data_IF_592120224439
#
_entry.id   IF_592120224439
#
_cell.length_a   1.000
_cell.length_b   1.000
_cell.length_c   1.000
_cell.angle_alpha   90.00
_cell.angle_beta   90.00
_cell.angle_gamma   90.00
#
_symmetry.space_group_name_H-M   'P 1'
#
loop_
_entity.id
_entity.type
_entity.pdbx_description
1 polymer ?
#
# COMPACT_ATOMS: atom_id res chain seq x y z
N UNK A 1 19.65 -8.49 9.66
CA UNK A 1 20.12 -6.82 10.13
C UNK A 1 21.23 -6.31 9.30
N UNK A 2 22.37 -7.34 9.25
CA UNK A 2 23.79 -6.85 8.54
C UNK A 2 23.61 -6.33 6.84
N UNK A 3 22.28 -6.92 6.59
CA UNK A 3 22.20 -6.07 5.01
C UNK A 3 21.50 -5.24 4.40
N UNK A 4 20.88 -4.45 5.09
CA UNK A 4 19.90 -3.31 4.99
C UNK A 4 20.57 -2.31 4.53
N UNK A 5 21.86 -1.75 5.17
CA UNK A 5 22.95 -1.34 4.66
C UNK A 5 23.29 -0.95 3.04
N UNK A 6 24.06 -2.41 2.97
CA UNK A 6 24.47 -2.82 1.65
C UNK A 6 23.64 -2.94 0.67
N UNK A 7 22.19 -2.93 1.07
CA UNK A 7 21.13 -3.08 -0.05
C UNK A 7 21.24 -1.46 -0.47
N UNK A 8 21.03 -0.77 1.05
CA UNK A 8 20.84 0.95 0.26
C UNK A 8 22.20 1.67 -0.42
N UNK A 9 23.50 0.82 0.02
CA UNK A 9 24.35 1.35 -1.07
C UNK A 9 24.38 0.66 -2.68
N UNK A 10 24.20 -0.33 -3.01
CA UNK A 10 23.60 -0.82 -3.93
C UNK A 10 22.72 -0.29 -4.72
N UNK A 11 21.61 -0.02 -4.18
CA UNK A 11 20.01 0.93 -4.30
C UNK A 11 20.78 2.12 -5.06
N UNK A 12 21.58 2.70 -4.28
CA UNK A 12 21.74 4.08 -4.63
C UNK A 12 22.83 4.22 -5.82
N UNK A 13 23.91 3.46 -6.08
CA UNK A 13 25.07 3.10 -6.80
C UNK A 13 24.07 2.93 -7.78
N UNK A 14 22.99 2.33 -8.31
CA UNK A 14 22.24 2.12 -9.37
C UNK A 14 21.53 3.03 -9.85
N UNK A 15 21.05 4.25 -8.86
CA UNK A 15 20.32 4.98 -9.80
C UNK A 15 21.32 6.08 -10.02
N UNK A 16 22.27 6.39 -9.37
CA UNK A 16 23.54 7.23 -10.07
C UNK A 16 23.61 6.96 -11.16
N UNK A 17 24.07 5.56 -11.50
CA UNK A 17 24.40 4.72 -12.59
C UNK A 17 23.41 5.15 -13.99
N UNK A 18 22.18 5.42 -13.83
CA UNK A 18 21.19 5.83 -14.42
C UNK A 18 20.82 7.31 -14.56
N UNK A 19 21.51 8.27 -14.28
CA UNK A 19 21.32 9.00 -14.18
C UNK A 19 21.95 9.81 -15.65
N UNK A 20 21.04 10.10 -16.30
CA UNK A 20 21.78 10.41 -17.73
C UNK A 20 22.19 9.66 -19.02
N UNK A 21 21.91 8.28 -18.76
CA UNK A 21 21.82 7.16 -19.79
C UNK A 21 21.04 5.67 -19.06
N UNK A 22 20.37 5.47 -20.82
CA UNK A 22 20.06 3.71 -20.20
C UNK A 22 21.67 3.25 -19.82
N UNK A 23 21.66 1.74 -19.00
CA UNK A 23 22.62 1.34 -18.71
C UNK A 23 21.99 -0.45 -19.30
N UNK A 24 22.85 -1.21 -19.16
CA UNK A 24 22.71 -2.94 -19.45
C UNK A 24 23.01 -2.84 -17.72
N UNK A 25 21.98 -4.49 -18.08
CA UNK A 25 22.39 -5.23 -16.36
C UNK A 25 23.61 -5.34 -15.87
N UNK A 26 24.64 -5.60 -17.22
CA UNK A 26 26.19 -5.51 -16.34
C UNK A 26 26.61 -4.47 -16.17
N UNK A 27 26.30 -3.06 -16.94
CA UNK A 27 27.14 -2.23 -16.18
C UNK A 27 26.05 -1.66 -14.70
N UNK A 28 24.35 -1.81 -14.29
CA UNK A 28 24.52 -1.63 -13.08
C UNK A 28 25.10 -2.68 -12.06
N UNK A 29 24.92 -3.97 -12.78
CA UNK A 29 26.35 -4.84 -11.63
C UNK A 29 26.84 -4.16 -11.27
N UNK A 30 27.86 -3.95 -12.28
CA UNK A 30 29.41 -3.46 -12.33
C UNK A 30 29.41 -1.92 -11.25
N UNK A 31 28.14 -1.43 -11.08
CA UNK A 31 28.24 -0.05 -10.72
C UNK A 31 27.71 -0.23 -9.05
N UNK A 32 27.01 -1.52 -8.60
CA UNK A 32 26.36 -1.83 -7.63
C UNK A 32 27.87 -2.52 -6.62
N UNK A 33 28.59 -3.23 -7.84
CA UNK A 33 29.95 -3.82 -6.93
C UNK A 33 30.83 -3.01 -6.49
N UNK A 34 30.88 -1.90 -7.32
CA UNK A 34 32.41 -0.68 -7.19
C UNK A 34 32.02 0.04 -6.23
N UNK A 35 30.28 0.41 -5.66
CA UNK A 35 30.77 0.75 -4.19
C UNK A 35 30.48 0.07 -3.35
N UNK A 36 31.37 -0.72 -3.32
CA UNK A 36 32.40 -1.28 -2.11
C UNK A 36 33.62 -1.13 -2.71
N UNK A 37 34.59 -0.73 -1.49
CA UNK A 37 35.87 -0.92 -1.82
C UNK A 37 36.32 -2.23 -1.59
N UNK A 38 36.22 -3.32 -2.70
CA UNK A 38 36.94 -4.78 -2.38
C UNK A 38 38.46 -4.53 -2.74
N UNK A 39 38.55 -5.82 -2.20
CA UNK A 39 40.53 -5.81 -2.16
C UNK A 39 40.78 -6.40 -3.19
N UNK A 40 42.25 -6.66 -3.71
CA UNK A 40 42.43 -7.39 -4.34
C UNK A 40 42.45 -8.45 -4.56
N UNK A 41 42.03 -9.09 -3.54
CA UNK A 41 41.65 -10.53 -3.24
C UNK A 41 40.37 -11.08 -2.91
N UNK A 42 39.41 -10.43 -2.22
CA UNK A 42 38.08 -10.34 -2.96
C UNK A 42 37.71 -10.26 -4.24
N UNK A 43 38.09 -9.55 -5.07
CA UNK A 43 37.90 -9.69 -6.08
C UNK A 43 38.39 -10.58 -7.13
N UNK A 44 39.41 -10.79 -6.58
CA UNK A 44 40.03 -12.44 -7.27
C UNK A 44 39.76 -13.93 -6.56
N UNK A 45 38.65 -13.66 -5.46
CA UNK A 45 37.84 -14.98 -5.11
C UNK A 45 36.74 -15.30 -5.92
N UNK A 46 36.85 -15.94 -6.53
CA UNK A 46 35.81 -16.95 -7.63
C UNK A 46 34.43 -17.78 -6.96
N UNK A 47 34.79 -18.06 -5.52
CA UNK A 47 33.99 -18.90 -4.70
C UNK A 47 32.49 -18.43 -4.92
N UNK A 48 31.63 -19.32 -4.60
CA UNK A 48 30.26 -19.49 -4.50
C UNK A 48 29.51 -18.01 -3.48
N UNK A 49 30.45 -17.76 -2.37
CA UNK A 49 30.38 -17.38 -1.17
C UNK A 49 31.55 -16.21 -1.14
N UNK A 50 32.44 -16.19 -2.16
CA UNK A 50 33.41 -14.46 -2.08
C UNK A 50 32.48 -13.61 -2.25
N UNK A 51 33.15 -12.60 -1.61
CA UNK A 51 32.62 -11.15 -1.10
C UNK A 51 31.47 -10.34 -2.94
N UNK A 52 32.37 -10.19 -3.63
CA UNK A 52 32.08 -9.78 -5.00
C UNK A 52 31.01 -10.79 -5.20
N UNK A 53 30.53 -11.91 -5.00
CA UNK A 53 29.65 -12.98 -6.12
C UNK A 53 28.31 -12.46 -4.92
N UNK A 54 28.56 -12.74 -3.60
CA UNK A 54 27.38 -12.25 -2.36
C UNK A 54 26.97 -10.84 -3.17
N UNK A 55 27.95 -9.97 -3.60
CA UNK A 55 27.48 -8.59 -3.96
C UNK A 55 26.56 -8.36 -5.25
N UNK A 56 27.34 -9.38 -5.95
CA UNK A 56 26.62 -9.52 -7.64
C UNK A 56 24.99 -10.07 -7.51
N UNK A 57 25.17 -11.30 -6.51
CA UNK A 57 23.74 -11.64 -6.39
C UNK A 57 23.00 -10.48 -5.63
N UNK A 58 23.60 -9.81 -4.99
CA UNK A 58 22.33 -8.82 -4.35
C UNK A 58 21.81 -7.74 -5.21
N UNK A 59 23.01 -7.15 -5.98
CA UNK A 59 22.91 -6.41 -6.91
C UNK A 59 21.39 -6.83 -8.34
N UNK A 60 21.77 -8.14 -8.19
CA UNK A 60 20.92 -8.89 -9.19
C UNK A 60 19.03 -8.72 -7.94
N UNK A 61 19.05 -8.71 -7.36
CA UNK A 61 18.14 -9.14 -6.04
C UNK A 61 17.53 -7.25 -6.40
N UNK A 62 18.70 -6.36 -6.24
CA UNK A 62 17.94 -5.02 -6.36
C UNK A 62 16.96 -4.68 -7.35
N UNK A 63 17.88 -5.12 -8.61
CA UNK A 63 17.44 -4.64 -10.49
C UNK A 63 16.11 -4.97 -9.91
N UNK A 64 16.11 -6.49 -9.38
CA UNK A 64 14.42 -6.79 -10.08
C UNK A 64 13.65 -6.09 -8.90
N UNK A 65 13.94 -5.58 -7.74
CA UNK A 65 13.00 -5.25 -6.80
C UNK A 65 12.93 -4.14 -7.38
N UNK A 66 13.94 -2.92 -7.93
CA UNK A 66 13.71 -1.78 -8.81
C UNK A 66 12.77 -1.59 -9.81
N UNK A 67 12.79 -2.61 -10.76
CA UNK A 67 11.93 -3.04 -11.64
C UNK A 67 10.49 -3.07 -11.44
N UNK A 68 10.43 -4.27 -10.39
CA UNK A 68 8.93 -4.60 -10.03
C UNK A 68 8.07 -3.39 -8.96
N UNK A 69 9.07 -2.30 -8.81
CA UNK A 69 8.52 -1.02 -8.08
C UNK A 69 8.25 -0.07 -8.81
N UNK A 70 8.91 -0.35 -10.48
CA UNK A 70 8.53 0.55 -11.27
C UNK A 70 9.51 1.88 -11.32
N UNK A 71 10.65 1.58 -10.23
CA UNK A 71 11.71 2.58 -10.60
C UNK A 71 12.49 2.92 -11.90
N UNK A 72 12.80 1.65 -12.24
CA UNK A 72 13.50 1.58 -13.71
C UNK A 72 12.88 0.39 -14.34
N UNK A 73 12.98 0.88 -15.90
CA UNK A 73 12.43 0.47 -16.78
C UNK A 73 13.00 -0.55 -17.36
N UNK A 74 13.38 -1.68 -18.16
CA UNK A 74 13.78 -2.70 -18.94
C UNK A 74 13.21 -2.50 -20.60
N UNK A 75 13.79 -1.58 -21.24
CA UNK A 75 13.40 -1.44 -23.00
C UNK A 75 13.84 -2.44 -23.68
N UNK A 76 12.95 -2.91 -25.04
CA UNK A 76 13.19 -3.42 -25.98
C UNK A 76 14.92 -3.75 -26.75
N UNK A 77 15.84 -2.68 -26.47
CA UNK A 77 17.29 -2.94 -26.79
C UNK A 77 17.56 -3.66 -25.20
N UNK A 78 17.39 -3.90 -24.51
CA UNK A 78 17.73 -4.76 -23.17
C UNK A 78 18.57 -4.21 -22.40
N UNK A 79 17.93 -2.88 -22.37
CA UNK A 79 18.62 -1.53 -21.46
C UNK A 79 17.56 -0.74 -20.31
N UNK A 80 18.44 -0.53 -19.19
CA UNK A 80 17.43 -0.20 -17.72
C UNK A 80 18.00 1.12 -18.53
N UNK A 81 16.57 2.23 -17.69
CA UNK A 81 16.65 3.62 -17.50
C UNK A 81 15.59 3.76 -16.64
N UNK A 82 15.94 4.68 -15.63
CA UNK A 82 15.23 5.47 -15.03
C UNK A 82 13.91 5.96 -15.11
N UNK A 83 13.08 5.95 -14.51
CA UNK A 83 11.51 6.13 -14.99
C UNK A 83 11.14 7.59 -13.92
N UNK A 84 10.89 8.86 -14.94
CA UNK A 84 10.23 9.70 -14.42
C UNK A 84 8.59 10.09 -14.15
N UNK A 85 7.89 8.68 -14.60
CA UNK A 85 6.57 8.80 -14.47
C UNK A 85 6.21 8.07 -12.73
N UNK A 86 5.21 8.65 -12.45
CA UNK A 86 4.48 7.80 -11.10
C UNK A 86 4.06 6.85 -11.44
N UNK A 87 4.67 5.70 -10.80
CA UNK A 87 3.78 4.50 -10.72
C UNK A 87 2.55 4.26 -10.27
N UNK A 88 1.51 3.70 -11.45
CA UNK A 88 0.00 3.72 -10.99
C UNK A 88 0.08 2.65 -10.02
N UNK A 89 -0.74 2.95 -8.70
CA UNK A 89 -0.76 2.15 -7.78
C UNK A 89 -1.81 1.42 -7.96
N UNK A 90 -1.94 0.26 -8.22
CA UNK A 90 -2.65 -1.19 -8.46
C UNK A 90 -2.91 -1.95 -7.21
N UNK A 91 -3.96 -1.37 -6.53
CA UNK A 91 -4.37 -1.92 -5.04
C UNK A 91 -4.64 -3.43 -5.52
N UNK A 92 -3.86 -4.50 -4.35
CA UNK A 92 -4.01 -5.72 -4.26
C UNK A 92 -5.37 -6.36 -3.82
N UNK A 93 -6.15 -5.58 -3.09
CA UNK A 93 -7.68 -5.97 -3.10
C UNK A 93 -8.41 -5.88 -4.71
N UNK A 94 -7.97 -4.76 -5.37
CA UNK A 94 -8.96 -4.69 -6.86
C UNK A 94 -7.84 -6.04 -7.84
N UNK A 95 -7.00 -6.56 -7.42
CA UNK A 95 -6.66 -7.75 -8.06
C UNK A 95 -7.40 -8.90 -7.68
N UNK A 96 -7.68 -8.99 -6.06
CA UNK A 96 -7.99 -10.45 -5.61
C UNK A 96 -9.75 -10.00 -6.03
N UNK A 97 -10.17 -9.10 -6.36
CA UNK A 97 -12.05 -8.72 -6.94
C UNK A 97 -12.05 -9.34 -8.22
N UNK A 98 -11.50 -8.93 -8.92
CA UNK A 98 -11.36 -9.55 -10.63
C UNK A 98 -11.02 -10.76 -10.68
N UNK A 99 -9.60 -11.03 -9.75
CA UNK A 99 -9.53 -12.81 -9.84
C UNK A 99 -10.91 -13.68 -9.35
N UNK A 100 -11.53 -13.26 -8.23
CA UNK A 100 -12.51 -14.00 -7.89
C UNK A 100 -13.26 -13.77 -9.07
N UNK A 101 -13.96 -12.81 -9.35
CA UNK A 101 -14.87 -12.69 -10.69
C UNK A 101 -14.58 -13.50 -11.40
N UNK A 102 -13.37 -13.51 -12.57
CA UNK A 102 -13.00 -14.28 -13.31
C UNK A 102 -12.96 -16.01 -13.21
N UNK A 103 -12.50 -16.31 -11.98
CA UNK A 103 -12.45 -17.83 -11.45
C UNK A 103 -14.32 -18.23 -11.16
N UNK A 104 -14.87 -17.16 -10.79
CA UNK A 104 -16.31 -17.45 -11.11
C UNK A 104 -17.07 -17.95 -12.13
N UNK A 105 -16.60 -17.57 -13.11
CA UNK A 105 -17.45 -17.45 -14.48
C UNK A 105 -16.86 -18.66 -15.33
N UNK A 106 -15.24 -18.78 -15.02
CA UNK A 106 -14.62 -20.81 -15.33
C UNK A 106 -13.51 -20.63 -14.72
N UNK A 107 -12.78 -21.64 -14.39
CA UNK A 107 -11.40 -22.51 -14.78
C UNK A 107 -10.66 -21.58 -15.31
N UNK A 108 -9.28 -21.14 -14.86
CA UNK A 108 -8.07 -20.37 -15.53
C UNK A 108 -6.99 -20.53 -15.66
N UNK A 109 -5.74 -20.67 -16.15
CA UNK A 109 -4.42 -20.91 -15.92
C UNK A 109 -3.90 -19.06 -15.57
N UNK A 110 -2.95 -19.78 -14.92
CA UNK A 110 -2.40 -18.35 -14.34
C UNK A 110 -1.99 -17.49 -15.58
N UNK A 111 -1.89 -17.93 -16.88
CA UNK A 111 -1.47 -16.67 -18.32
C UNK A 111 -2.54 -16.08 -18.19
N UNK A 112 -4.17 -17.06 -18.70
CA UNK A 112 -5.18 -16.28 -18.81
C UNK A 112 -5.80 -15.31 -17.81
N UNK A 113 -5.52 -15.75 -16.27
CA UNK A 113 -5.80 -14.40 -15.25
C UNK A 113 -4.78 -13.16 -15.67
N UNK A 114 -3.78 -13.40 -15.79
CA UNK A 114 -2.84 -12.11 -16.10
C UNK A 114 -3.45 -11.33 -17.13
N UNK A 115 -3.47 -12.06 -18.63
CA UNK A 115 -4.14 -11.07 -19.70
C UNK A 115 -5.19 -11.05 -19.55
N UNK A 116 -6.62 -11.40 -18.61
CA UNK A 116 -7.78 -10.84 -18.56
C UNK A 116 -7.47 -9.51 -17.52
N UNK A 117 -6.66 -9.96 -16.61
CA UNK A 117 -6.27 -8.39 -15.77
C UNK A 117 -5.78 -7.57 -15.83
N UNK A 118 -5.03 -7.61 -17.09
CA UNK A 118 -3.89 -6.33 -17.72
C UNK A 118 -5.13 -5.66 -18.80
N UNK A 119 -6.13 -6.52 -19.43
CA UNK A 119 -6.99 -5.94 -20.12
C UNK A 119 -8.12 -5.15 -19.50
N UNK A 120 -8.59 -5.48 -18.30
CA UNK A 120 -9.22 -4.80 -17.50
C UNK A 120 -8.58 -3.30 -16.65
N UNK A 121 -7.54 -3.61 -16.36
CA UNK A 121 -6.51 -2.47 -16.05
C UNK A 121 -5.81 -1.30 -16.66
N UNK A 122 -5.87 -1.66 -18.11
CA UNK A 122 -5.52 -1.35 -19.04
C UNK A 122 -6.67 0.03 -19.62
N UNK A 123 -7.60 -0.44 -19.42
CA UNK A 123 -8.60 0.05 -19.96
C UNK A 123 -9.24 1.46 -19.10
N UNK A 124 -8.77 1.30 -17.86
CA UNK A 124 -9.41 2.01 -16.41
C UNK A 124 -8.28 3.27 -16.52
N UNK A 125 -6.89 2.88 -17.48
CA UNK A 125 -5.58 3.96 -16.90
C UNK A 125 -4.58 4.06 -18.32
N UNK A 126 -4.26 5.01 -18.77
CA UNK A 126 -3.23 4.47 -19.62
C UNK A 126 -1.68 4.04 -19.13
N UNK A 127 -1.97 2.72 -18.77
CA UNK A 127 -1.44 1.90 -18.53
C UNK A 127 -0.11 1.33 -19.35
N UNK A 128 1.40 1.53 -18.77
CA UNK A 128 2.20 1.30 -19.61
C UNK A 128 2.86 0.04 -18.90
N UNK A 129 3.80 -0.74 -19.55
CA UNK A 129 4.38 -2.28 -19.96
C UNK A 129 4.95 -2.35 -17.95
N UNK A 130 5.42 -1.03 -17.60
CA UNK A 130 6.14 -0.81 -16.21
C UNK A 130 4.74 -1.55 -14.94
N UNK A 131 3.59 -1.24 -15.76
CA UNK A 131 2.32 -1.29 -14.80
C UNK A 131 1.87 -2.74 -15.07
N UNK A 132 2.00 -3.53 -15.96
CA UNK A 132 1.94 -4.93 -16.17
C UNK A 132 2.90 -5.69 -15.35
N UNK A 133 4.23 -5.49 -15.58
CA UNK A 133 5.14 -5.92 -14.52
C UNK A 133 4.45 -5.88 -12.83
N UNK A 134 4.18 -4.86 -12.64
CA UNK A 134 3.36 -4.21 -11.20
C UNK A 134 1.96 -5.18 -11.22
N UNK A 135 1.27 -5.24 -11.94
CA UNK A 135 0.07 -6.09 -11.80
C UNK A 135 0.02 -7.32 -11.82
N UNK A 136 1.56 -8.14 -12.70
CA UNK A 136 1.68 -9.45 -12.12
C UNK A 136 2.59 -10.08 -11.16
N UNK A 137 3.24 -9.15 -10.27
CA UNK A 137 3.80 -9.34 -9.09
C UNK A 137 2.53 -9.25 -7.89
N UNK A 138 1.32 -8.32 -8.04
CA UNK A 138 0.53 -8.46 -7.28
C UNK A 138 -0.18 -9.66 -7.70
N UNK A 139 -0.64 -9.80 -8.62
CA UNK A 139 -1.55 -11.34 -9.19
C UNK A 139 -1.09 -12.43 -8.22
N UNK A 140 0.71 -12.72 -9.05
CA UNK A 140 1.10 -13.53 -7.77
C UNK A 140 0.83 -14.03 -6.43
N UNK A 141 0.60 -12.47 -5.93
CA UNK A 141 0.89 -12.75 -4.14
C UNK A 141 -0.61 -13.13 -4.13
N UNK A 142 -1.64 -12.62 -4.85
CA UNK A 142 -3.17 -12.83 -4.57
C UNK A 142 -3.38 -14.09 -4.54
N UNK A 143 -2.86 -14.58 -6.21
CA UNK A 143 -2.99 -16.36 -6.09
C UNK A 143 -2.17 -17.10 -4.77
N UNK A 144 -1.54 -16.72 -4.55
CA UNK A 144 -1.06 -17.65 -3.65
C UNK A 144 -1.64 -17.55 -2.41
N UNK A 145 -1.96 -16.41 -1.77
CA UNK A 145 -2.80 -15.87 -0.62
C UNK A 145 -4.22 -16.79 -0.49
N UNK A 146 -5.17 -16.40 -1.54
CA UNK A 146 -6.33 -17.02 -2.08
C UNK A 146 -5.94 -18.43 -2.10
N UNK A 147 -5.18 -19.13 -2.71
CA UNK A 147 -4.82 -20.53 -2.33
C UNK A 147 -4.60 -21.17 -0.92
N UNK A 148 -3.46 -20.34 -0.28
CA UNK A 148 -3.28 -20.99 1.48
C UNK A 148 -4.65 -20.78 2.18
N UNK A 149 -5.68 -19.34 2.02
CA UNK A 149 -6.88 -19.34 2.59
C UNK A 149 -7.62 -20.36 2.30
N UNK A 150 -7.72 -21.76 0.67
CA UNK A 150 -8.19 -21.91 0.26
C UNK A 150 -9.81 -21.79 -0.05
N UNK A 151 -9.95 -20.42 -0.38
CA UNK A 151 -10.77 -19.78 -1.20
C UNK A 151 -10.74 -20.29 -2.45
N UNK A 152 -9.28 -20.39 -3.50
CA UNK A 152 -9.28 -21.20 -4.80
C UNK A 152 -8.31 -22.62 -4.21
N UNK A 153 -8.40 -23.40 -5.66
CA UNK A 153 -7.51 -24.38 -5.77
C UNK A 153 -6.41 -24.51 -6.57
N UNK A 154 -5.37 -24.66 -6.81
CA UNK A 154 -4.69 -24.83 -7.70
C UNK A 154 -4.38 -26.46 -8.30
N UNK A 155 -4.09 -27.22 -9.22
CA UNK A 155 -3.93 -28.56 -9.64
C UNK A 155 -2.97 -28.53 -10.83
N UNK A 156 -1.97 -28.10 -10.14
CA UNK A 156 -0.70 -27.66 -11.26
C UNK A 156 -1.07 -27.30 -12.54
N UNK A 157 -2.34 -27.05 -13.33
CA UNK A 157 -1.93 -26.19 -14.42
C UNK A 157 -3.48 -24.96 -14.44
N UNK A 158 -4.47 -25.07 -13.72
CA UNK A 158 -5.90 -24.05 -13.71
C UNK A 158 -6.04 -23.61 -12.15
N UNK A 159 -6.72 -22.32 -11.83
CA UNK A 159 -7.15 -21.95 -11.05
C UNK A 159 -8.73 -22.38 -10.93
N UNK A 160 -9.28 -22.60 -9.99
CA UNK A 160 -10.75 -22.91 -9.92
C UNK A 160 -10.69 -22.39 -8.24
N UNK A 161 -12.32 -21.91 -8.28
CA UNK A 161 -12.85 -21.78 -7.11
C UNK A 161 -13.10 -22.83 -6.31
N UNK A 162 -12.66 -23.01 -5.33
CA UNK A 162 -13.16 -24.18 -4.00
C UNK A 162 -14.73 -24.49 -4.15
N UNK A 163 -15.18 -26.01 -4.58
CA UNK A 163 -16.60 -25.92 -4.50
C UNK A 163 -16.74 -25.75 -2.78
N UNK A 164 -16.03 -26.20 -2.12
CA UNK A 164 -16.69 -26.27 -0.44
C UNK A 164 -17.18 -24.82 0.01
N UNK A 165 -16.39 -23.65 -0.56
CA UNK A 165 -16.65 -22.16 -0.19
C UNK A 165 -17.12 -21.46 -0.96
N UNK A 166 -18.35 -22.11 -1.66
CA UNK A 166 -19.06 -20.40 -3.25
C UNK A 166 -19.60 -19.80 -1.93
N UNK A 167 -20.18 -19.89 -1.53
CA UNK A 167 -21.21 -18.66 0.09
C UNK A 167 -19.95 -18.12 0.45
N UNK A 168 -18.80 -18.19 0.75
CA UNK A 168 -18.17 -17.39 1.43
C UNK A 168 -17.03 -16.50 0.42
N UNK A 169 -17.29 -16.62 -0.65
CA UNK A 169 -16.24 -16.52 -1.90
C UNK A 169 -17.44 -15.39 -2.33
N UNK A 170 -18.46 -15.42 -2.57
CA UNK A 170 -19.68 -15.01 -2.82
C UNK A 170 -19.82 -13.92 -1.66
N UNK A 171 -19.82 -13.91 -0.37
CA UNK A 171 -19.99 -12.96 0.65
C UNK A 171 -18.69 -11.75 0.60
N UNK A 172 -17.20 -12.75 0.56
CA UNK A 172 -16.41 -11.94 0.32
C UNK A 172 -16.02 -11.35 -0.59
N UNK A 173 -16.47 -11.33 -2.34
CA UNK A 173 -16.87 -10.76 -3.28
C UNK A 173 -17.72 -9.58 -3.24
N UNK A 174 -18.95 -9.41 -2.41
CA UNK A 174 -19.90 -8.30 -2.15
C UNK A 174 -19.15 -7.60 -1.05
N UNK A 175 -18.79 -8.12 -0.10
CA UNK A 175 -17.82 -7.24 0.55
C UNK A 175 -16.89 -6.17 0.24
N UNK A 176 -15.97 -6.52 -0.72
CA UNK A 176 -14.77 -6.35 -1.71
C UNK A 176 -15.02 -5.09 -2.80
N UNK A 177 -16.21 -5.26 -2.74
CA UNK A 177 -17.08 -4.08 -3.68
C UNK A 177 -17.24 -3.35 -3.40
N UNK A 178 -18.25 -3.64 -1.96
CA UNK A 178 -18.76 -2.44 -1.53
C UNK A 178 -17.56 -1.73 -0.68
N UNK A 179 -16.91 -2.41 0.15
CA UNK A 179 -15.61 -1.50 0.47
C UNK A 179 -15.09 -0.40 -1.12
N UNK A 180 -15.26 -1.13 -2.33
CA UNK A 180 -13.72 -0.57 -3.30
C UNK A 180 -15.43 1.25 -3.83
N UNK A 181 -16.87 0.33 -3.60
CA UNK A 181 -17.81 1.37 -3.67
C UNK A 181 -17.38 2.80 -2.53
N UNK A 182 -17.50 2.38 -1.32
CA UNK A 182 -17.42 3.32 -0.24
C UNK A 182 -16.28 4.35 -0.53
N UNK A 183 -14.91 3.58 -0.05
CA UNK A 183 -13.71 4.30 -0.51
C UNK A 183 -13.63 5.23 -1.83
N UNK A 184 -14.78 4.85 -2.94
CA UNK A 184 -14.84 5.74 -4.03
C UNK A 184 -15.21 7.05 -3.80
N UNK A 185 -16.71 6.23 -3.23
CA UNK A 185 -17.49 7.68 -2.75
C UNK A 185 -17.07 8.83 -1.59
N UNK A 186 -16.12 8.52 -0.62
CA UNK A 186 -15.57 8.91 0.12
C UNK A 186 -14.37 10.19 -0.70
N UNK A 187 -13.69 9.31 -1.74
CA UNK A 187 -12.94 10.15 -2.62
C UNK A 187 -13.35 11.18 -3.78
N UNK A 188 -14.24 10.88 -4.24
CA UNK A 188 -15.75 11.71 -5.22
C UNK A 188 -15.85 12.88 -4.26
N UNK A 189 -16.34 13.15 -3.10
CA UNK A 189 -16.32 14.48 -1.77
C UNK A 189 -15.97 15.11 -1.59
N UNK A 190 -14.52 14.71 -1.65
CA UNK A 190 -12.72 15.62 -1.75
C UNK A 190 -12.51 15.71 -0.21
N UNK A 191 -11.52 16.41 -0.09
CA UNK A 191 -10.65 16.57 1.22
C UNK A 191 -11.37 16.77 2.30
N UNK A 192 -11.99 18.43 2.04
CA UNK A 192 -13.02 18.82 3.64
C UNK A 192 -14.12 17.91 3.90
N UNK A 193 -14.60 17.22 3.31
CA UNK A 193 -15.69 16.24 3.57
C UNK A 193 -14.88 15.20 4.35
N UNK A 194 -13.86 14.52 3.50
CA UNK A 194 -13.16 13.51 4.23
C UNK A 194 -12.48 13.99 5.64
N UNK A 195 -12.27 15.12 6.10
CA UNK A 195 -11.63 15.45 7.36
C UNK A 195 -13.24 15.63 8.29
N UNK A 196 -14.03 16.20 8.06
CA UNK A 196 -15.16 16.16 8.53
C UNK A 196 -15.49 14.71 8.97
N UNK A 197 -16.20 13.99 8.32
CA UNK A 197 -16.05 12.80 8.01
C UNK A 197 -15.35 11.75 9.12
N UNK A 198 -14.09 12.07 8.60
CA UNK A 198 -12.56 11.10 9.99
C UNK A 198 -12.67 11.41 11.38
N UNK A 199 -13.09 12.81 10.99
CA UNK A 199 -12.86 12.56 12.75
C UNK A 199 -14.77 12.77 13.68
N UNK A 200 -15.96 12.40 12.92
CA UNK A 200 -16.75 12.24 13.21
C UNK A 200 -17.09 10.98 13.86
N UNK A 201 -16.10 10.05 12.55
CA UNK A 201 -16.32 8.45 12.55
C UNK A 201 -15.16 8.20 13.70
N UNK A 202 -13.57 8.91 13.78
CA UNK A 202 -13.16 8.94 15.44
C UNK A 202 -13.90 9.11 16.64
N UNK A 203 -14.40 9.95 16.81
CA UNK A 203 -15.52 10.18 18.01
C UNK A 203 -16.20 9.21 17.78
N UNK A 204 -17.26 8.31 17.37
CA UNK A 204 -17.90 7.49 17.38
C UNK A 204 -17.15 6.20 17.91
N UNK A 205 -15.65 5.95 17.14
CA UNK A 205 -14.98 5.11 17.24
C UNK A 205 -14.62 5.00 18.75
N UNK A 206 -13.97 6.01 19.65
CA UNK A 206 -13.76 6.09 20.81
C UNK A 206 -15.10 6.10 22.09
N UNK A 207 -15.66 6.51 21.60
CA UNK A 207 -17.05 6.34 22.28
C UNK A 207 -17.43 5.18 22.54
N UNK A 208 -17.46 4.29 21.49
CA UNK A 208 -17.69 2.50 21.46
C UNK A 208 -16.61 2.12 22.15
N UNK A 209 -15.20 2.35 21.58
CA UNK A 209 -14.50 1.71 22.48
C UNK A 209 -14.35 1.96 24.23
N UNK A 210 -15.29 2.98 25.14
CA UNK A 210 -15.30 3.69 26.02
C UNK A 210 -14.82 4.89 26.57
N UNK A 211 -14.36 5.44 25.98
CA UNK A 211 -13.39 6.68 26.17
C UNK A 211 -14.63 7.63 25.87
N UNK A 212 -14.46 9.10 26.93
CA UNK A 212 -14.97 9.72 26.74
C UNK A 212 -14.45 10.91 25.76
N UNK A 213 -15.16 11.38 24.71
CA UNK A 213 -14.93 12.46 23.99
C UNK A 213 -14.94 13.67 24.89
N UNK A 214 -14.21 14.35 24.80
CA UNK A 214 -14.15 15.40 25.73
C UNK A 214 -14.54 17.01 24.23
N UNK A 215 -13.60 17.48 23.74
CA UNK A 215 -13.82 17.76 23.33
C UNK A 215 -12.77 17.15 21.26
N UNK A 216 -13.86 17.82 20.26
CA UNK A 216 -13.71 17.17 18.87
C UNK A 216 -13.83 18.25 17.71
N UNK A 217 -12.92 18.45 16.68
CA UNK A 217 -12.71 19.76 16.14
C UNK A 217 -12.09 19.82 14.69
N UNK A 218 -12.20 19.94 13.35
CA UNK A 218 -11.44 20.35 12.65
C UNK A 218 -10.85 21.80 12.74
N UNK A 219 -9.70 21.52 12.28
CA UNK A 219 -8.11 22.94 12.50
C UNK A 219 -8.76 24.21 11.21
N UNK A 220 -8.80 23.35 9.74
CA UNK A 220 -9.29 24.40 9.10
C UNK A 220 -8.45 25.89 8.61
N UNK A 221 -7.03 25.20 8.93
CA UNK A 221 -6.11 26.10 8.72
C UNK A 221 -4.69 25.79 7.75
N UNK A 222 -4.53 26.59 6.99
CA UNK A 222 -3.31 26.18 5.93
C UNK A 222 -1.86 26.14 6.84
N UNK A 223 -1.94 26.80 7.70
CA UNK A 223 -0.39 27.09 8.13
C UNK A 223 -0.52 26.48 9.92
N UNK A 224 -1.30 24.99 10.02
CA UNK A 224 -1.12 24.73 11.15
C UNK A 224 -0.13 22.95 10.95
N UNK A 225 0.72 23.33 9.90
CA UNK A 225 1.92 22.12 9.63
C UNK A 225 1.18 20.89 9.13
N UNK A 226 -0.18 20.87 8.53
CA UNK A 226 -0.90 19.41 8.16
C UNK A 226 -1.55 19.09 9.21
N UNK A 227 -2.01 19.62 10.22
CA UNK A 227 -2.60 18.85 11.30
C UNK A 227 -4.08 19.28 10.93
N UNK A 228 -5.36 18.18 10.46
CA UNK A 228 -6.52 18.56 10.15
C UNK A 228 -7.35 18.44 10.68
N UNK A 229 -7.25 17.75 12.29
CA UNK A 229 -8.12 17.84 13.32
C UNK A 229 -7.81 17.21 14.83
N UNK A 230 -8.08 17.46 15.55
CA UNK A 230 -7.69 17.84 16.99
C UNK A 230 -9.05 17.11 17.97
N UNK A 231 -8.70 15.44 18.25
CA UNK A 231 -9.74 15.12 19.18
C UNK A 231 -9.20 14.80 20.83
N UNK A 232 -10.14 15.18 22.15
CA UNK A 232 -9.11 15.20 23.55
C UNK A 232 -10.30 14.09 24.17
N UNK A 233 -9.54 13.17 24.44
CA UNK A 233 -10.48 11.97 25.19
C UNK A 233 -10.01 11.44 26.52
N UNK A 234 -10.91 10.92 27.20
CA UNK A 234 -10.35 10.60 28.64
C UNK A 234 -10.89 8.94 28.31
N UNK A 235 -10.04 8.22 29.03
CA UNK A 235 -10.28 7.13 28.80
C UNK A 235 -11.29 6.51 30.45
N UNK A 236 -11.45 4.94 30.55
CA UNK A 236 -11.96 4.48 31.44
C UNK A 236 -11.00 4.79 33.60
N UNK A 237 -9.75 4.97 33.13
CA UNK A 237 -9.09 5.62 34.25
C UNK A 237 -8.82 6.66 34.99
N UNK A 238 -9.22 7.78 33.47
CA UNK A 238 -9.04 9.08 33.95
C UNK A 238 -8.19 9.73 32.97
N UNK A 239 -7.34 9.13 32.17
CA UNK A 239 -6.29 9.89 31.75
C UNK A 239 -6.81 10.24 30.37
N UNK A 240 -5.95 11.65 30.30
CA UNK A 240 -6.51 12.47 28.93
C UNK A 240 -5.46 12.50 27.96
N UNK A 241 -6.03 11.80 27.12
CA UNK A 241 -5.13 12.14 25.88
C UNK A 241 -5.55 13.51 24.83
N UNK A 242 -4.53 14.00 24.04
CA UNK A 242 -4.93 14.94 23.36
C UNK A 242 -4.25 14.02 21.54
N UNK A 243 -4.96 13.95 20.84
CA UNK A 243 -4.94 13.04 19.48
C UNK A 243 -5.46 14.31 18.04
N UNK A 244 -4.16 14.45 17.48
CA UNK A 244 -3.77 15.30 16.53
C UNK A 244 -3.97 14.25 15.35
N UNK A 245 -5.11 14.49 14.27
CA UNK A 245 -5.28 14.29 12.89
C UNK A 245 -5.10 14.93 11.73
N UNK A 246 -4.29 13.57 10.49
CA UNK A 246 -3.97 14.34 9.54
C UNK A 246 -4.97 13.64 8.46
N UNK A 247 -5.59 13.59 7.94
CA UNK A 247 -5.65 13.01 6.24
C UNK A 247 -5.72 13.18 4.93
N UNK A 248 -5.87 12.58 4.52
CA UNK A 248 -5.42 12.86 2.67
C UNK A 248 -5.81 11.78 2.00
N UNK A 249 -6.88 12.81 1.39
CA UNK A 249 -7.81 12.20 0.23
C UNK A 249 -7.35 11.69 -1.03
N UNK A 250 -6.84 10.73 -1.66
CA UNK A 250 -5.92 10.31 -2.37
C UNK A 250 -6.36 8.93 -3.01
N UNK A 251 -5.99 8.74 -4.54
CA UNK A 251 -6.02 7.78 -5.01
C UNK A 251 -4.82 6.30 -4.88
N UNK A 252 -3.52 7.93 -4.47
CA UNK A 252 -2.26 6.59 -4.66
C UNK A 252 -1.78 6.71 -3.28
N UNK A 253 -0.76 5.95 -3.51
CA UNK A 253 -0.05 5.20 -1.72
C UNK A 253 0.18 6.78 -1.26
N UNK A 254 0.53 6.90 -0.23
CA UNK A 254 0.55 7.82 0.61
C UNK A 254 2.26 7.90 1.33
N UNK A 255 3.26 8.83 0.99
CA UNK A 255 4.52 7.98 0.88
C UNK A 255 4.94 8.34 2.41
N UNK A 256 6.86 7.95 2.72
CA UNK A 256 7.19 8.05 3.76
C UNK A 256 7.34 9.62 4.13
N UNK A 257 7.37 10.51 3.33
CA UNK A 257 7.84 11.89 3.66
C UNK A 257 6.44 12.09 4.31
N UNK A 258 5.58 11.86 3.52
CA UNK A 258 4.42 12.65 4.22
C UNK A 258 4.02 11.96 5.57
N UNK A 259 4.27 10.87 6.10
CA UNK A 259 4.01 9.94 7.72
C UNK A 259 5.00 11.08 8.14
N UNK A 260 6.56 11.06 8.04
CA UNK A 260 7.40 12.40 8.80
C UNK A 260 7.11 13.57 8.79
N UNK A 261 6.92 13.96 7.73
CA UNK A 261 6.37 15.54 8.20
C UNK A 261 4.73 15.61 9.61
N UNK A 262 4.08 15.04 9.28
CA UNK A 262 2.80 14.45 10.35
C UNK A 262 3.11 14.01 11.78
N UNK A 263 4.30 13.29 11.62
CA UNK A 263 5.14 12.96 12.91
C UNK A 263 6.18 14.06 13.40
N UNK A 264 6.31 14.89 12.84
CA UNK A 264 6.85 15.96 12.99
C UNK A 264 6.07 16.76 13.52
N UNK A 265 4.76 17.57 13.22
CA UNK A 265 4.03 18.37 13.33
C UNK A 265 3.39 17.64 15.25
N UNK A 266 3.12 16.27 15.13
CA UNK A 266 2.68 15.62 16.16
C UNK A 266 3.80 16.43 17.38
N UNK A 267 5.01 15.76 17.40
CA UNK A 267 5.77 16.40 18.28
C UNK A 267 6.42 17.53 18.30
N UNK A 268 6.07 18.70 17.49
CA UNK A 268 5.81 20.11 17.52
C UNK A 268 5.22 20.57 18.29
N UNK A 269 3.64 20.48 18.05
CA UNK A 269 2.55 20.73 18.99
C UNK A 269 2.30 19.76 20.26
N UNK A 270 3.23 19.28 20.67
CA UNK A 270 3.30 18.11 21.89
C UNK A 270 1.67 17.32 22.32
N UNK A 271 1.47 17.12 21.26
CA UNK A 271 0.60 15.75 20.81
C UNK A 271 0.94 14.87 21.48
N UNK A 272 -0.50 14.31 22.66
CA UNK A 272 0.26 12.93 23.28
C UNK A 272 -0.11 11.65 21.68
N UNK A 273 -0.74 11.87 20.80
CA UNK A 273 -0.99 10.65 19.98
C UNK A 273 -1.02 10.97 18.18
N UNK A 274 -0.88 10.73 17.32
CA UNK A 274 -1.01 11.10 15.93
C UNK A 274 -1.82 9.70 15.22
N UNK A 275 -3.07 10.39 14.57
CA UNK A 275 -3.64 9.44 13.69
C UNK A 275 -3.37 10.17 12.07
N UNK A 276 -2.60 9.56 11.16
CA UNK A 276 -2.81 9.34 9.97
C UNK A 276 -3.56 8.71 9.13
N UNK A 277 -4.83 9.59 8.69
CA UNK A 277 -5.97 8.41 8.04
C UNK A 277 -5.69 8.87 6.05
N UNK A 278 -6.04 7.55 5.84
CA UNK A 278 -6.04 7.97 4.01
C UNK A 278 -6.67 6.95 3.24
N UNK A 279 -7.44 7.36 2.72
CA UNK A 279 -8.51 6.32 1.69
C UNK A 279 -8.32 5.76 0.73
N UNK A 280 -6.66 5.77 0.72
CA UNK A 280 -5.81 4.89 0.02
C UNK A 280 -5.37 3.84 0.83
N UNK A 281 -3.99 3.45 0.30
CA UNK A 281 -3.02 2.67 1.35
C UNK A 281 -1.63 3.57 1.54
N UNK A 282 -0.71 3.03 2.30
CA UNK A 282 0.96 3.42 2.47
C UNK A 282 1.09 3.21 1.99
N UNK A 283 2.63 3.59 1.28
CA UNK A 283 3.59 2.98 0.43
C UNK A 283 4.38 1.80 1.61
N UNK A 284 4.82 0.88 1.46
CA UNK A 284 5.42 0.09 2.00
C UNK A 284 6.33 0.36 3.39
N UNK A 285 7.20 1.62 2.63
CA UNK A 285 8.19 2.61 3.72
C UNK A 285 7.47 3.45 4.72
N UNK A 286 6.24 3.69 4.32
CA UNK A 286 5.68 4.25 4.75
C UNK A 286 4.67 3.34 6.09
N UNK A 287 4.04 2.71 6.12
CA UNK A 287 3.98 1.39 7.00
C UNK A 287 5.07 0.90 7.86
N UNK A 288 6.23 0.92 7.44
CA UNK A 288 7.40 0.40 8.22
C UNK A 288 7.65 1.74 9.20
N UNK A 289 7.03 2.98 8.95
CA UNK A 289 8.02 4.20 9.39
C UNK A 289 6.92 4.01 10.52
N UNK A 290 5.30 3.84 10.37
CA UNK A 290 4.15 3.81 11.44
C UNK A 290 4.31 2.92 12.38
N UNK A 291 4.74 1.32 12.17
CA UNK A 291 5.00 0.04 12.92
C UNK A 291 6.13 0.87 13.91
N UNK A 292 7.33 1.92 13.67
CA UNK A 292 8.16 2.17 14.20
C UNK A 292 8.24 3.32 14.88
N UNK A 293 6.87 4.11 15.26
CA UNK A 293 6.55 5.24 15.91
C UNK A 293 5.20 4.96 16.97
N UNK A 294 5.50 4.58 18.48
CA UNK A 294 4.75 3.91 19.42
C UNK A 294 3.54 5.03 19.22
N UNK A 295 3.47 6.24 19.03
CA UNK A 295 2.54 7.52 19.80
C UNK A 295 1.71 7.95 18.41
N UNK A 296 2.08 6.89 16.65
CA UNK A 296 1.50 7.21 15.66
C UNK A 296 0.91 6.32 14.94
N UNK A 297 -0.44 6.09 14.28
CA UNK A 297 -0.82 4.92 13.69
C UNK A 297 -1.30 5.61 12.29
N UNK A 298 -1.58 4.61 11.54
CA UNK A 298 -1.74 5.02 9.98
C UNK A 298 -3.13 3.98 9.89
N UNK A 299 -4.53 4.49 10.12
CA UNK A 299 -5.57 4.06 9.43
C UNK A 299 -5.57 4.35 7.70
N UNK A 300 -5.25 3.44 6.85
CA UNK A 300 -5.54 3.19 5.37
C UNK A 300 -7.20 3.03 5.17
N UNK A 301 -7.23 2.48 3.73
CA UNK A 301 -8.76 2.48 3.42
C UNK A 301 -9.81 0.98 3.95
N UNK A 302 -8.69 0.07 4.32
CA UNK A 302 -9.03 -1.10 4.98
C UNK A 302 -9.77 -0.69 6.48
N UNK A 303 -8.48 -0.32 7.07
CA UNK A 303 -8.95 0.03 8.55
C UNK A 303 -10.10 0.99 8.72
N UNK A 304 -10.13 2.19 7.38
CA UNK A 304 -11.42 3.07 7.32
C UNK A 304 -12.58 2.67 7.23
N UNK A 305 -12.56 1.52 6.11
CA UNK A 305 -14.08 0.46 5.93
C UNK A 305 -14.46 -0.03 7.19
N UNK A 306 -13.57 -0.94 7.84
CA UNK A 306 -13.65 -1.46 8.93
C UNK A 306 -14.25 -1.11 10.14
N UNK A 307 -13.98 0.34 10.16
CA UNK A 307 -14.02 1.29 11.72
C UNK A 307 -15.76 1.98 10.66
N UNK A 308 -15.76 2.29 9.90
CA UNK A 308 -17.37 2.60 9.28
C UNK A 308 -18.31 1.62 9.51
N UNK A 309 -18.25 0.35 9.58
CA UNK A 309 -18.90 -0.30 9.09
C UNK A 309 -19.61 -0.87 10.79
N UNK A 310 -18.19 -1.20 11.71
CA UNK A 310 -18.28 -1.07 13.19
C UNK A 310 -19.01 -0.31 13.96
N UNK A 311 -18.80 0.97 13.28
CA UNK A 311 -19.56 2.07 13.78
C UNK A 311 -21.07 2.72 13.93
N UNK A 312 -20.95 1.70 12.33
CA UNK A 312 -22.18 1.88 11.42
C UNK A 312 -22.41 3.25 10.80
N UNK A 313 -21.48 4.09 10.57
CA UNK A 313 -20.74 5.13 10.18
C UNK A 313 -20.23 5.92 8.51
N UNK A 314 -21.89 5.83 7.58
CA UNK A 314 -21.21 6.36 6.25
C UNK A 314 -21.32 4.39 5.96
N UNK A 315 -21.47 3.55 6.31
CA UNK A 315 -22.13 2.26 6.02
C UNK A 315 -22.82 1.70 7.09
N UNK A 316 -24.01 0.69 6.47
CA UNK A 316 -25.38 0.65 7.60
C UNK A 316 -25.12 -1.24 7.32
N UNK A 317 -25.91 -1.66 8.44
CA UNK A 317 -26.12 -2.95 8.06
C UNK A 317 -27.84 -2.95 8.42
N UNK A 318 -28.12 -3.61 7.01
CA UNK A 318 -29.70 -3.66 6.62
C UNK A 318 -30.07 -4.83 6.29
N UNK A 319 -30.92 -5.73 6.82
CA UNK A 319 -31.49 -6.89 6.24
C UNK A 319 -30.13 -7.84 6.53
N UNK A 320 -29.12 -8.01 7.54
CA UNK A 320 -27.88 -8.67 7.60
C UNK A 320 -26.59 -8.31 6.46
N UNK A 321 -27.21 -7.16 5.69
CA UNK A 321 -26.12 -6.73 4.69
C UNK A 321 -25.50 -5.55 5.04
N UNK A 322 -24.18 -5.38 4.94
CA UNK A 322 -23.59 -3.82 4.47
C UNK A 322 -23.96 -3.44 3.48
N UNK A 323 -24.34 -1.95 3.80
CA UNK A 323 -24.72 -0.79 2.34
C UNK A 323 -23.96 0.83 2.94
N UNK A 324 -23.60 1.27 1.89
CA UNK A 324 -23.64 2.46 1.84
C UNK A 324 -24.33 3.68 2.17
N UNK A 325 -24.06 4.50 2.98
CA UNK A 325 -25.09 5.62 3.75
C UNK A 325 -24.40 6.96 4.20
N UNK A 326 -23.60 7.51 2.73
CA UNK A 326 -23.22 8.56 3.22
C UNK A 326 -23.81 9.78 2.99
N UNK A 327 -24.80 9.81 2.16
CA UNK A 327 -25.71 10.72 2.04
C UNK A 327 -26.34 11.26 3.42
N UNK A 328 -26.73 10.56 4.14
CA UNK A 328 -27.34 10.48 5.72
C UNK A 328 -26.58 11.59 6.35
N UNK A 329 -25.03 12.05 5.85
CA UNK A 329 -24.14 12.25 6.74
C UNK A 329 -23.74 13.87 6.66
N UNK A 330 -24.69 14.15 5.35
CA UNK A 330 -24.56 15.48 4.59
C UNK A 330 -25.20 16.48 5.50
#
# INVERSE_FOLDING_TARGET
MKNQHEYRKIYKAILDALDGSPRTRAELIGAGINAFSLSPAELADRSTNGRQNVIRSMCGTVINEMQARSIILFDENKLYKKTTEKPIAIRIERCEEKIIEALQKKPMTSKEIRDRLVRIFKTDTTATERDDNKLFTYIGQVLKTLTAEKIITFDGSIYKIAQARTAEVKNRQEILTLKSEFLSAIHSRGGEFFEHYFMNLLEKHFIRSGKKVVESYVTGGSDDGGIDGIIKTIDTLGFRETIMVQTKNRNDTTSETDVRGFYGAVCAAQGSRGIFAVNSDFHPMAKKLLDSIDNCVGINGDKLFTMAADCGYGIKRAEGKLAIDLDSLE
#
